data_IF_640948179334
#
_entry.id   IF_640948179334
#
_cell.length_a   1.000
_cell.length_b   1.000
_cell.length_c   1.000
_cell.angle_alpha   90.00
_cell.angle_beta   90.00
_cell.angle_gamma   90.00
#
_symmetry.space_group_name_H-M   'P 1'
#
loop_
_entity.id
_entity.type
_entity.pdbx_description
1 polymer ?
#
# COMPACT_ATOMS: atom_id res chain seq x y z
N UNK A 1 -14.98 16.37 -22.09
CA UNK A 1 -14.39 17.25 -20.78
C UNK A 1 -15.40 17.49 -19.65
N UNK A 2 -16.43 16.75 -19.37
CA UNK A 2 -16.82 16.81 -17.93
C UNK A 2 -16.22 14.85 -17.38
N UNK A 3 -16.22 13.94 -18.19
CA UNK A 3 -15.75 12.90 -18.06
C UNK A 3 -14.56 12.53 -17.18
N UNK A 4 -13.61 13.49 -18.17
CA UNK A 4 -12.16 13.04 -17.85
C UNK A 4 -12.01 13.64 -16.50
N UNK A 5 -12.36 15.09 -16.04
CA UNK A 5 -12.69 15.62 -14.58
C UNK A 5 -13.15 14.50 -13.56
N UNK A 6 -14.55 13.83 -14.00
CA UNK A 6 -14.67 12.48 -12.96
C UNK A 6 -13.95 11.45 -12.90
N UNK A 7 -13.57 10.78 -13.95
CA UNK A 7 -13.07 9.75 -14.12
C UNK A 7 -11.54 10.00 -13.86
N UNK A 8 -10.97 11.04 -13.60
CA UNK A 8 -9.50 11.58 -12.45
C UNK A 8 -9.50 11.09 -11.39
N UNK A 9 -10.79 11.63 -10.49
CA UNK A 9 -11.13 12.09 -9.53
C UNK A 9 -11.15 10.39 -8.85
N UNK A 10 -11.79 9.49 -9.88
CA UNK A 10 -11.98 8.52 -9.32
C UNK A 10 -10.49 7.60 -9.02
N UNK A 11 -9.52 7.76 -9.91
CA UNK A 11 -8.23 7.19 -9.66
C UNK A 11 -7.02 7.94 -8.35
N UNK A 12 -7.79 9.44 -8.31
CA UNK A 12 -7.33 9.87 -6.98
C UNK A 12 -7.28 9.10 -5.36
N UNK A 13 -9.04 8.35 -5.58
CA UNK A 13 -8.69 7.04 -4.64
C UNK A 13 -7.88 6.45 -4.24
N UNK A 14 -7.25 5.51 -5.31
CA UNK A 14 -6.57 4.56 -4.94
C UNK A 14 -4.54 4.99 -4.47
N UNK A 15 -4.51 6.12 -4.93
CA UNK A 15 -3.13 7.20 -4.07
C UNK A 15 -2.58 6.73 -3.29
N UNK A 16 -3.21 6.57 -2.16
CA UNK A 16 -3.50 5.90 -0.44
C UNK A 16 -2.84 4.18 -0.90
N UNK A 17 -3.75 3.66 -1.23
CA UNK A 17 -2.90 2.44 -1.30
C UNK A 17 -1.86 1.97 -2.45
N UNK A 18 -1.73 3.00 -3.21
CA UNK A 18 -0.71 2.67 -4.26
C UNK A 18 1.00 3.68 -3.31
N UNK A 19 0.61 4.34 -2.71
CA UNK A 19 1.77 4.82 -1.90
C UNK A 19 1.84 4.09 -0.82
N UNK A 20 1.31 2.90 -0.21
CA UNK A 20 1.69 2.20 1.32
C UNK A 20 2.11 1.08 0.41
N UNK A 21 1.81 0.53 -0.68
CA UNK A 21 2.76 -0.51 -1.54
C UNK A 21 4.18 0.54 -1.86
N UNK A 22 4.16 1.16 -2.85
CA UNK A 22 5.38 1.55 -3.37
C UNK A 22 6.32 2.05 -1.69
N UNK A 23 5.98 2.38 -0.78
CA UNK A 23 6.73 2.84 0.65
C UNK A 23 7.06 1.51 0.84
N UNK A 24 6.45 0.34 0.95
CA UNK A 24 6.85 -1.00 1.80
C UNK A 24 7.86 -1.53 0.81
N UNK A 25 7.67 -1.59 -0.79
CA UNK A 25 8.62 -2.17 -1.57
C UNK A 25 10.14 -1.25 -1.46
N UNK A 26 10.14 0.03 -1.26
CA UNK A 26 11.40 0.99 -2.07
C UNK A 26 11.89 1.04 -0.51
N UNK A 27 11.31 1.52 0.75
CA UNK A 27 11.94 1.76 1.62
C UNK A 27 12.99 0.64 2.26
N UNK A 28 12.23 -0.83 1.89
CA UNK A 28 12.77 -1.73 2.25
C UNK A 28 14.41 -2.29 1.26
N UNK A 29 14.33 -1.98 0.09
CA UNK A 29 15.46 -2.21 -0.87
C UNK A 29 15.96 -0.40 -1.72
N UNK A 30 15.15 0.43 -1.92
CA UNK A 30 16.37 1.48 -2.34
C UNK A 30 16.50 2.62 -1.86
N UNK A 31 16.99 2.73 -0.11
CA UNK A 31 16.65 4.22 0.99
C UNK A 31 16.99 5.36 0.05
N UNK A 32 15.92 6.08 -0.05
CA UNK A 32 15.80 7.53 -0.85
C UNK A 32 16.09 7.79 -1.97
N UNK A 33 17.01 6.94 -2.75
CA UNK A 33 17.35 7.04 -4.31
C UNK A 33 16.11 7.24 -4.91
N UNK A 34 15.16 6.99 -4.98
CA UNK A 34 13.30 6.78 -5.51
C UNK A 34 12.03 7.60 -5.23
N UNK A 35 12.13 8.96 -5.49
CA UNK A 35 10.87 9.21 -5.08
C UNK A 35 9.37 8.17 -5.23
N UNK A 36 8.71 7.80 -3.64
CA UNK A 36 7.82 6.97 -4.07
C UNK A 36 6.43 7.61 -5.13
N UNK A 37 6.52 8.86 -3.96
CA UNK A 37 5.42 9.94 -4.95
C UNK A 37 5.66 10.16 -6.68
N UNK A 38 6.75 9.88 -7.08
CA UNK A 38 7.07 10.01 -8.36
C UNK A 38 6.19 9.25 -8.88
N UNK A 39 6.73 7.65 -8.50
CA UNK A 39 6.43 6.40 -9.02
C UNK A 39 5.17 6.12 -8.93
N UNK A 40 3.93 6.46 -8.34
CA UNK A 40 3.04 6.57 -7.44
C UNK A 40 2.07 7.66 -8.60
N UNK A 41 2.46 8.91 -9.18
CA UNK A 41 2.33 9.67 -9.56
C UNK A 41 2.13 9.12 -11.29
N UNK A 42 3.06 8.41 -11.56
CA UNK A 42 3.63 7.77 -12.94
C UNK A 42 2.39 6.86 -13.24
N UNK A 43 2.15 6.01 -11.86
CA UNK A 43 1.26 4.39 -12.10
C UNK A 43 -0.21 5.43 -12.24
N UNK A 44 -0.27 6.46 -11.58
CA UNK A 44 -1.79 7.00 -11.37
C UNK A 44 -2.00 7.40 -13.62
N UNK A 45 -1.33 8.08 -13.41
CA UNK A 45 -0.83 8.55 -15.58
C UNK A 45 -0.90 7.26 -16.26
N UNK A 46 -0.17 6.47 -15.83
CA UNK A 46 -0.51 5.09 -16.65
C UNK A 46 -1.82 4.62 -16.88
N UNK A 47 -2.25 4.56 -15.24
CA UNK A 47 -3.32 3.85 -15.19
C UNK A 47 -4.83 4.68 -16.29
N UNK A 48 -5.17 6.13 -16.35
CA UNK A 48 -5.39 7.08 -16.81
C UNK A 48 -5.31 6.88 -18.35
N UNK A 49 -3.80 6.87 -18.87
CA UNK A 49 -3.65 6.40 -20.32
C UNK A 49 -4.23 5.07 -21.01
N UNK A 50 -4.25 3.94 -20.14
CA UNK A 50 -4.90 3.17 -20.53
C UNK A 50 -6.19 1.85 -20.15
N UNK A 51 -6.79 3.14 -18.98
CA UNK A 51 -7.84 3.22 -18.51
C UNK A 51 -8.78 2.11 -19.44
N UNK A 52 -9.24 2.83 -20.70
CA UNK A 52 -10.08 1.92 -21.86
C UNK A 52 -9.55 0.30 -22.03
N UNK A 53 -8.30 0.16 -21.96
CA UNK A 53 -8.10 -1.57 -22.31
C UNK A 53 -8.41 -2.32 -20.72
N UNK A 54 -8.38 -1.74 -20.04
CA UNK A 54 -9.30 -2.39 -18.44
C UNK A 54 -10.63 -2.86 -18.71
N UNK A 55 -11.01 -4.11 -18.55
CA UNK A 55 -11.54 -5.09 -18.79
C UNK A 55 -12.28 -5.57 -18.08
N UNK A 56 -11.82 -5.17 -16.20
CA UNK A 56 -12.08 -5.55 -14.81
C UNK A 56 -13.88 -5.15 -14.93
N UNK A 57 -14.64 -5.88 -13.78
CA UNK A 57 -15.76 -5.44 -13.71
C UNK A 57 -15.69 -4.91 -11.99
N UNK A 58 -15.18 -5.70 -10.84
CA UNK A 58 -14.93 -5.82 -10.01
C UNK A 58 -13.67 -4.98 -9.20
N UNK A 59 -13.26 -4.56 -7.78
CA UNK A 59 -12.31 -3.60 -7.41
C UNK A 59 -11.32 -4.47 -7.19
N UNK A 60 -11.58 -5.72 -6.69
CA UNK A 60 -10.00 -6.36 -6.54
C UNK A 60 -9.31 -6.56 -7.35
N UNK A 61 -10.28 -7.01 -8.80
CA UNK A 61 -9.89 -6.89 -10.01
C UNK A 61 -9.08 -5.56 -10.84
N UNK A 62 -9.43 -4.31 -9.94
CA UNK A 62 -9.36 -3.05 -10.58
C UNK A 62 -7.83 -2.95 -9.32
N UNK A 63 -7.67 -3.37 -8.43
CA UNK A 63 -6.52 -3.25 -7.82
C UNK A 63 -5.54 -4.13 -8.00
N UNK A 64 -5.72 -5.06 -8.40
CA UNK A 64 -4.90 -5.89 -9.18
C UNK A 64 -4.15 -5.62 -10.55
N UNK A 65 -4.95 -4.63 -11.15
CA UNK A 65 -4.58 -4.31 -12.52
C UNK A 65 -3.27 -2.84 -12.16
N UNK A 66 -3.80 -2.38 -11.27
CA UNK A 66 -3.02 -0.91 -10.63
C UNK A 66 -1.78 -1.43 -10.31
N UNK A 67 -1.18 -2.79 -9.39
CA UNK A 67 -0.34 -3.15 -8.70
C UNK A 67 0.53 -3.63 -10.24
N UNK A 68 0.37 -4.31 -11.27
CA UNK A 68 0.74 -4.56 -12.38
C UNK A 68 1.22 -3.48 -13.14
N UNK A 69 0.80 -2.05 -12.74
CA UNK A 69 1.33 -0.59 -13.07
C UNK A 69 2.14 -0.26 -12.95
N UNK A 70 1.98 -0.48 -11.29
CA UNK A 70 3.01 0.37 -10.29
C UNK A 70 4.31 -0.52 -10.29
N UNK A 71 3.91 -2.30 -10.49
CA UNK A 71 5.10 -2.89 -10.95
C UNK A 71 6.29 -2.47 -11.80
N UNK A 72 5.51 -2.61 -12.91
CA UNK A 72 5.84 -2.13 -14.17
C UNK A 72 7.02 -0.34 -14.10
N UNK A 73 6.41 0.40 -13.16
CA UNK A 73 7.18 1.56 -13.30
C UNK A 73 7.65 1.66 -12.07
N UNK A 74 8.20 0.74 -11.00
CA UNK A 74 9.07 0.05 -9.80
C UNK A 74 10.23 -0.40 -10.82
N UNK A 75 10.16 -1.47 -11.25
CA UNK A 75 11.04 -1.64 -12.19
C UNK A 75 11.64 -0.74 -13.52
N UNK A 76 10.52 -0.05 -13.93
CA UNK A 76 11.37 0.87 -14.92
C UNK A 76 12.36 1.88 -13.90
N UNK A 77 12.09 2.39 -12.93
CA UNK A 77 12.75 3.39 -12.46
C UNK A 77 14.19 2.61 -11.43
N UNK A 78 14.11 1.04 -10.98
CA UNK A 78 15.08 0.73 -10.56
C UNK A 78 16.53 -0.02 -11.35
N UNK A 79 15.96 0.06 -12.79
CA UNK A 79 16.75 -0.11 -13.87
C UNK A 79 17.06 0.69 -14.23
N UNK A 80 16.86 2.18 -14.52
CA UNK A 80 17.86 3.66 -14.55
C UNK A 80 18.75 3.92 -13.28
N UNK A 81 18.64 3.41 -12.38
CA UNK A 81 19.33 3.42 -10.93
C UNK A 81 20.90 2.48 -11.43
N UNK A 82 20.35 1.65 -12.23
CA UNK A 82 21.66 0.60 -12.19
C UNK A 82 22.01 0.52 -13.57
N UNK A 83 21.79 0.76 -14.46
CA UNK A 83 22.45 0.59 -15.75
C UNK A 83 22.30 -0.49 -16.26
N UNK A 84 21.19 -1.24 -15.77
CA UNK A 84 21.52 -2.69 -16.36
C UNK A 84 20.41 -3.08 -17.34
N UNK A 85 20.46 -4.40 -17.75
CA UNK A 85 19.13 -4.85 -18.85
C UNK A 85 18.40 -5.26 -18.37
N UNK A 86 16.63 -5.64 -19.40
CA UNK A 86 15.70 -5.98 -18.86
C UNK A 86 16.15 -6.96 -17.85
N UNK A 87 15.65 -7.14 -16.49
CA UNK A 87 15.30 -8.30 -15.94
C UNK A 87 14.27 -9.06 -15.29
N UNK A 88 13.45 -10.30 -16.37
CA UNK A 88 12.18 -10.65 -15.89
C UNK A 88 12.32 -11.13 -14.71
N UNK A 89 13.39 -11.85 -13.92
CA UNK A 89 12.94 -12.26 -12.58
C UNK A 89 13.22 -11.23 -11.23
N UNK A 90 13.85 -10.05 -11.85
CA UNK A 90 13.56 -8.99 -10.96
C UNK A 90 12.08 -8.38 -10.77
N UNK A 91 11.76 -8.50 -11.93
CA UNK A 91 10.40 -7.73 -12.27
C UNK A 91 9.49 -9.38 -11.36
N UNK A 92 9.47 -9.90 -11.64
CA UNK A 92 8.63 -11.09 -10.24
C UNK A 92 8.93 -10.90 -8.92
N UNK A 93 10.46 -10.79 -8.62
CA UNK A 93 10.50 -10.51 -7.02
C UNK A 93 9.45 -9.21 -6.61
N UNK A 94 9.80 -7.91 -7.79
CA UNK A 94 9.29 -7.10 -7.27
C UNK A 94 7.16 -7.45 -7.50
N UNK A 95 6.81 -8.10 -8.15
CA UNK A 95 5.42 -8.47 -8.10
C UNK A 95 4.86 -9.38 -6.82
N UNK A 96 6.30 -9.99 -7.00
CA UNK A 96 5.79 -11.01 -5.46
C UNK A 96 5.98 -10.24 -3.97
N UNK A 97 6.70 -9.05 -3.65
CA UNK A 97 6.64 -8.40 -2.52
C UNK A 97 5.29 -7.44 -2.47
N UNK A 98 5.16 -6.82 -3.71
CA UNK A 98 3.95 -5.87 -3.89
C UNK A 98 2.67 -6.63 -3.61
N UNK A 99 2.41 -8.18 -4.21
CA UNK A 99 1.48 -9.03 -3.38
C UNK A 99 1.12 -9.74 -2.35
N UNK A 100 2.65 -9.68 -1.90
CA UNK A 100 2.48 -10.14 -0.29
C UNK A 100 1.98 -8.90 0.12
N UNK A 101 2.53 -7.57 0.24
CA UNK A 101 2.33 -6.52 1.07
C UNK A 101 0.38 -6.61 0.72
N UNK A 102 -0.33 -6.65 -0.79
CA UNK A 102 -1.59 -6.45 -0.64
C UNK A 102 -2.03 -7.53 0.13
N UNK A 103 -1.61 -8.75 -0.18
CA UNK A 103 -2.50 -9.77 0.89
C UNK A 103 -2.33 -9.31 2.42
N UNK A 104 -1.17 -9.09 3.10
CA UNK A 104 -1.12 -8.49 4.35
C UNK A 104 -2.50 -7.51 4.86
N UNK A 105 -2.10 -6.50 3.94
CA UNK A 105 -2.66 -5.85 4.65
C UNK A 105 -4.63 -6.53 4.27
N UNK A 106 -5.33 -7.37 3.53
CA UNK A 106 -5.90 -7.98 3.20
C UNK A 106 -6.53 -8.58 4.64
N UNK A 107 -5.24 -9.31 5.12
CA UNK A 107 -5.29 -10.54 6.24
C UNK A 107 -5.54 -9.24 7.62
N UNK A 108 -4.42 -7.70 7.74
CA UNK A 108 -4.91 -7.30 8.50
C UNK A 108 -6.19 -6.39 8.99
N UNK A 109 -6.73 -6.44 7.77
CA UNK A 109 -8.68 -6.46 7.96
C UNK A 109 -9.32 -7.29 8.80
N UNK A 110 -8.97 -8.55 7.87
CA UNK A 110 -10.09 -9.98 8.19
C UNK A 110 -9.82 -10.52 9.53
N UNK A 111 -8.83 -9.93 10.20
CA UNK A 111 -8.33 -11.19 11.64
C UNK A 111 -8.69 -12.54 10.87
N UNK A 112 -7.84 -13.26 11.93
CA UNK A 112 -7.84 -14.37 11.03
C UNK A 112 -9.17 -15.87 11.52
N UNK A 113 -10.34 -14.80 11.63
CA UNK A 113 -11.49 -15.79 11.64
C UNK A 113 -12.69 -15.49 10.81
N UNK A 114 -12.38 -14.62 9.35
CA UNK A 114 -13.01 -14.49 8.52
C UNK A 114 -13.74 -15.59 7.92
N UNK A 115 -15.27 -15.24 7.29
CA UNK A 115 -15.50 -16.28 6.28
C UNK A 115 -15.97 -16.18 4.82
N UNK A 116 -15.88 -16.91 4.32
CA UNK A 116 -15.87 -16.69 2.44
C UNK A 116 -16.61 -15.36 2.19
N UNK A 117 -18.14 -15.30 2.62
CA UNK A 117 -18.80 -13.99 2.39
C UNK A 117 -18.26 -12.61 2.78
N UNK A 118 -17.42 -12.73 4.18
CA UNK A 118 -16.83 -11.89 4.77
C UNK A 118 -15.58 -11.18 3.67
N UNK A 119 -14.84 -12.22 2.58
CA UNK A 119 -13.84 -11.39 2.24
C UNK A 119 -13.88 -11.40 0.83
N UNK A 120 -15.46 -11.33 0.30
CA UNK A 120 -15.95 -10.30 -0.56
C UNK A 120 -16.60 -8.81 -0.18
N UNK A 121 -17.03 -8.47 0.76
CA UNK A 121 -17.73 -7.20 1.22
C UNK A 121 -16.06 -6.60 1.81
N UNK A 122 -14.81 -6.92 2.14
CA UNK A 122 -13.49 -6.87 2.52
C UNK A 122 -12.58 -6.07 1.60
N UNK A 123 -12.55 -6.57 0.44
CA UNK A 123 -11.74 -6.44 -0.20
C UNK A 123 -11.66 -4.90 -1.25
N UNK A 124 -12.83 -4.62 -0.97
CA UNK A 124 -13.51 -3.05 -1.21
C UNK A 124 -13.03 -2.31 -0.46
N UNK A 125 -12.69 -2.49 1.39
CA UNK A 125 -11.99 -2.34 2.63
C UNK A 125 -10.69 -1.93 2.09
N UNK A 126 -10.03 -2.68 1.35
CA UNK A 126 -8.31 -3.11 1.14
C UNK A 126 -7.51 -1.30 0.90
N UNK A 127 -8.46 -0.96 -0.21
CA UNK A 127 -7.89 0.74 -0.54
C UNK A 127 -8.06 1.77 0.45
N UNK A 128 -9.32 1.84 1.65
CA UNK A 128 -9.86 2.61 2.47
C UNK A 128 -8.63 2.52 3.32
N UNK A 129 -8.01 1.26 4.17
CA UNK A 129 -7.37 1.18 5.07
C UNK A 129 -5.81 1.59 4.89
N UNK A 130 -5.51 1.44 3.24
CA UNK A 130 -3.93 1.65 3.17
C UNK A 130 -4.27 3.26 3.09
N UNK A 131 -5.30 4.07 2.52
CA UNK A 131 -5.36 4.77 2.65
C UNK A 131 -5.13 5.67 4.21
N UNK A 132 -6.01 5.09 5.03
CA UNK A 132 -6.24 5.62 6.39
C UNK A 132 -4.30 5.49 7.30
N UNK A 133 -3.63 4.32 6.53
CA UNK A 133 -2.34 4.44 7.16
C UNK A 133 -1.52 5.21 6.45
N UNK A 134 -1.53 5.67 5.63
CA UNK A 134 -1.03 6.92 4.80
C UNK A 134 -1.47 8.23 5.69
N UNK A 135 -2.62 8.21 6.23
CA UNK A 135 -2.63 9.01 6.27
C UNK A 135 -2.08 9.73 8.49
N UNK A 136 -1.66 7.92 9.04
CA UNK A 136 -0.73 8.55 9.81
C UNK A 136 0.45 9.22 10.16
N UNK A 137 -0.01 9.88 11.13
CA UNK A 137 1.45 10.49 11.77
C UNK A 137 2.75 9.56 12.08
N UNK A 138 4.13 10.12 10.86
CA UNK A 138 4.90 9.04 10.84
C UNK A 138 5.04 7.90 12.12
N UNK A 139 5.24 8.41 13.31
CA UNK A 139 5.65 7.24 14.32
C UNK A 139 4.51 6.20 14.62
N UNK A 140 3.44 7.24 14.57
CA UNK A 140 2.12 5.80 14.82
C UNK A 140 2.00 4.89 13.30
N UNK A 141 2.30 5.36 11.95
CA UNK A 141 2.34 4.79 10.81
C UNK A 141 3.50 3.38 11.04
N UNK A 142 4.72 3.56 11.62
CA UNK A 142 5.85 3.28 11.73
C UNK A 142 5.84 1.98 12.14
N UNK A 143 5.14 1.93 13.69
CA UNK A 143 4.70 1.33 14.68
C UNK A 143 3.95 0.07 14.02
N UNK A 144 2.86 0.74 13.32
CA UNK A 144 1.36 -0.06 13.06
C UNK A 144 2.01 -1.30 11.65
N UNK A 145 3.06 -0.37 10.83
CA UNK A 145 3.36 -1.86 9.81
C UNK A 145 4.69 -2.31 10.53
N UNK A 146 5.53 -2.15 11.50
CA UNK A 146 6.41 -3.17 12.28
C UNK A 146 5.82 -3.82 13.27
N UNK A 147 4.50 -3.80 13.58
CA UNK A 147 3.61 -5.08 14.32
C UNK A 147 3.01 -5.45 13.25
N UNK A 148 2.07 -4.98 12.48
CA UNK A 148 1.45 -6.03 11.87
C UNK A 148 1.87 -6.68 10.27
N UNK A 149 2.79 -5.94 10.00
CA UNK A 149 3.70 -6.86 8.31
C UNK A 149 4.56 -7.40 9.03
N UNK A 150 5.66 -6.50 9.87
CA UNK A 150 6.78 -7.18 10.24
C UNK A 150 6.91 -8.16 11.48
N UNK A 151 5.51 -8.60 12.01
CA UNK A 151 5.15 -9.09 13.10
C UNK A 151 6.14 -9.04 14.30
N UNK A 152 6.65 -8.16 14.59
CA UNK A 152 8.05 -7.30 15.78
C UNK A 152 7.05 -7.38 16.88
N UNK A 153 7.14 -8.13 17.68
CA UNK A 153 6.63 -7.87 19.41
C UNK A 153 6.88 -6.57 20.02
N UNK A 154 6.44 -6.11 21.22
CA UNK A 154 6.50 -4.88 21.44
C UNK A 154 8.14 -4.75 22.33
N UNK A 155 8.73 -5.97 22.56
CA UNK A 155 10.01 -5.72 23.08
C UNK A 155 11.07 -5.52 21.55
N UNK A 156 10.76 -6.04 20.82
CA UNK A 156 11.79 -5.65 19.17
C UNK A 156 11.45 -4.02 18.88
N UNK A 157 10.00 -3.87 18.98
CA UNK A 157 9.49 -2.40 18.49
C UNK A 157 10.26 -1.20 19.20
N UNK A 158 10.45 -1.82 20.81
CA UNK A 158 10.79 -0.90 21.75
C UNK A 158 12.22 -0.76 21.26
N UNK A 159 13.04 -1.82 21.13
CA UNK A 159 14.89 -1.64 20.81
C UNK A 159 15.23 -1.19 19.58
N UNK A 160 14.03 -1.28 18.36
CA UNK A 160 13.82 -0.64 16.81
C UNK A 160 13.84 0.81 16.96
N UNK A 161 12.40 1.02 17.50
CA UNK A 161 11.96 2.66 17.89
C UNK A 161 13.32 3.36 19.28
N UNK A 162 14.30 2.87 19.81
CA UNK A 162 14.83 3.56 20.74
C UNK A 162 14.06 3.89 21.71
N UNK A 163 12.63 3.54 21.86
CA UNK A 163 11.47 3.83 22.90
C UNK A 163 11.02 2.81 23.93
N UNK A 164 10.62 3.21 25.62
CA UNK A 164 10.31 2.44 26.42
C UNK A 164 8.60 1.22 25.44
N UNK A 165 8.70 0.46 25.87
CA UNK A 165 8.00 -0.69 25.36
C UNK A 165 6.12 -0.21 26.23
N UNK A 166 6.03 0.84 27.06
CA UNK A 166 5.12 1.82 27.47
C UNK A 166 4.71 2.50 26.30
N UNK A 167 5.78 3.34 25.98
CA UNK A 167 6.07 4.86 25.09
C UNK A 167 5.30 3.64 23.49
N UNK A 168 5.68 2.67 23.15
CA UNK A 168 5.66 1.68 22.07
C UNK A 168 3.46 1.44 22.08
N UNK A 169 3.37 0.89 22.87
CA UNK A 169 1.97 0.30 23.42
C UNK A 169 1.18 1.88 23.36
N UNK A 170 1.70 3.04 24.05
CA UNK A 170 0.69 4.07 23.54
C UNK A 170 0.58 4.32 22.26
N UNK A 171 1.96 4.50 21.37
CA UNK A 171 1.85 4.71 20.02
C UNK A 171 0.48 3.53 19.43
N UNK A 172 1.06 2.46 19.72
CA UNK A 172 -0.27 1.32 18.65
C UNK A 172 -1.57 1.70 19.00
N UNK A 173 -1.76 2.27 20.12
CA UNK A 173 -3.09 2.29 21.29
C UNK A 173 -3.92 3.77 20.22
N UNK A 174 -2.84 4.94 19.85
CA UNK A 174 -3.54 6.28 19.35
C UNK A 174 -3.53 5.86 18.04
N UNK A 175 -2.88 5.03 17.44
CA UNK A 175 -2.78 4.79 15.69
C UNK A 175 -4.14 3.60 16.18
N UNK A 176 -4.64 3.01 16.70
CA UNK A 176 -5.23 2.27 16.14
C UNK A 176 -6.64 2.95 16.53
N UNK A 177 -6.98 3.63 17.32
CA UNK A 177 -7.81 4.38 17.75
C UNK A 177 -8.54 5.79 16.03
N UNK A 178 -7.32 6.19 16.08
CA UNK A 178 -7.25 7.10 14.99
C UNK A 178 -7.72 6.45 13.68
N UNK A 179 -6.85 4.90 13.03
CA UNK A 179 -7.73 4.29 12.17
C UNK A 179 -9.20 4.05 11.92
N UNK A 180 -9.45 3.40 13.33
CA UNK A 180 -10.78 3.09 13.41
C UNK A 180 -11.63 4.52 13.15
N UNK A 181 -11.39 5.77 13.99
CA UNK A 181 -11.82 7.18 13.46
C UNK A 181 -11.93 7.45 12.13
N UNK A 182 -10.95 7.10 11.13
CA UNK A 182 -10.53 7.44 10.04
C UNK A 182 -11.89 6.48 8.87
N UNK A 183 -11.42 5.26 9.49
CA UNK A 183 -12.51 4.21 8.98
C UNK A 183 -13.84 4.25 8.97
N UNK A 184 -14.37 4.76 9.77
CA UNK A 184 -15.44 4.97 10.39
C UNK A 184 -16.25 6.43 9.55
N UNK A 185 -15.66 7.24 8.80
CA UNK A 185 -15.81 8.07 8.73
C UNK A 185 -16.02 8.36 7.03
N UNK A 186 -15.61 7.08 6.59
CA UNK A 186 -15.90 6.53 5.32
C UNK A 186 -17.15 5.84 4.67
N UNK A 187 -17.53 5.43 5.83
CA UNK A 187 -18.70 4.50 5.91
C UNK A 187 -20.07 5.23 5.84
#
# INVERSE_FOLDING_TARGET
>A
MKNDVVESKEFFEYRGYLQFLARRHLSTRYNAKLDQSDIVQQTLLNALATQAQFQGQTEAERLAWLRRILVRNVAHATRELHTKKRDIHREQLIAEDINDSSSRLETFLLGNEASPSQHLVRKDKVRLIAAAIELLPRDQRQVVILRYWEEKSLVELSEHLGKSTSAVAGLLHRATKKLRSLLASES
#
